data_IF_892279112730
#
_entry.id   IF_892279112730
#
_cell.length_a   1.000
_cell.length_b   1.000
_cell.length_c   1.000
_cell.angle_alpha   90.00
_cell.angle_beta   90.00
_cell.angle_gamma   90.00
#
_symmetry.space_group_name_H-M   'P 1'
#
loop_
_entity.id
_entity.type
_entity.pdbx_description
1 polymer ?
#
# COMPACT_ATOMS: atom_id res chain seq x y z
N UNK A 1 15.75 -2.93 5.98
CA UNK A 1 16.27 -4.06 4.72
C UNK A 1 15.35 -4.84 5.07
N UNK A 2 14.70 -5.63 3.95
CA UNK A 2 13.18 -6.52 4.14
C UNK A 2 13.68 -7.90 3.09
N UNK A 3 14.39 -8.99 4.20
CA UNK A 3 14.21 -10.38 3.78
C UNK A 3 14.11 -11.44 3.87
N UNK A 4 13.95 -12.95 2.84
CA UNK A 4 13.74 -13.36 3.69
C UNK A 4 14.76 -14.84 3.53
N UNK A 5 14.90 -15.96 4.35
CA UNK A 5 16.06 -16.99 4.55
C UNK A 5 15.49 -18.52 5.04
N UNK A 6 16.05 -19.39 3.48
CA UNK A 6 15.22 -20.71 3.80
C UNK A 6 14.09 -20.34 3.98
N UNK A 7 13.12 -19.61 3.29
CA UNK A 7 11.78 -19.40 3.54
C UNK A 7 10.80 -20.62 2.83
N UNK A 8 10.11 -21.19 3.32
CA UNK A 8 9.37 -22.34 3.16
C UNK A 8 7.91 -21.81 3.88
N UNK A 9 6.82 -21.09 2.95
CA UNK A 9 5.62 -21.10 2.86
C UNK A 9 4.85 -21.75 2.36
N UNK A 10 3.13 -21.63 2.63
CA UNK A 10 1.87 -22.84 2.01
C UNK A 10 0.67 -22.49 2.61
N UNK A 11 -0.31 -23.21 1.89
CA UNK A 11 -1.14 -23.08 2.55
C UNK A 11 -1.69 -24.69 2.76
N UNK A 12 -2.69 -25.10 4.24
CA UNK A 12 -2.66 -26.32 4.38
C UNK A 12 -1.34 -27.38 4.44
N UNK A 13 -1.80 -28.76 3.44
CA UNK A 13 -0.41 -29.46 3.32
C UNK A 13 0.01 -28.77 2.03
N UNK A 14 -0.37 -27.86 1.47
CA UNK A 14 0.64 -27.60 -0.14
C UNK A 14 1.65 -26.28 0.57
N UNK A 15 3.17 -26.96 -0.08
CA UNK A 15 3.80 -25.90 -0.46
C UNK A 15 3.61 -25.28 -1.23
N UNK A 16 4.33 -23.91 -1.28
CA UNK A 16 4.34 -22.60 -2.15
C UNK A 16 5.28 -22.76 -2.68
N UNK A 17 6.21 -21.71 -1.70
CA UNK A 17 7.10 -21.33 -1.50
C UNK A 17 8.33 -22.44 -0.72
N UNK A 18 9.49 -22.89 -1.56
CA UNK A 18 10.47 -23.93 -0.89
C UNK A 18 11.49 -23.30 -0.83
N UNK A 19 12.38 -22.84 0.55
CA UNK A 19 13.65 -22.34 0.33
C UNK A 19 14.09 -21.53 -0.17
N UNK A 20 13.16 -20.01 0.23
CA UNK A 20 13.56 -19.19 -0.97
C UNK A 20 14.25 -18.48 0.38
N UNK A 21 15.08 -17.46 -0.50
CA UNK A 21 16.15 -16.57 0.10
C UNK A 21 15.98 -15.52 -1.09
N UNK A 22 15.83 -14.28 -0.58
CA UNK A 22 15.78 -13.12 -1.10
C UNK A 22 16.48 -11.69 -0.36
N UNK A 23 17.07 -11.15 -0.98
CA UNK A 23 17.06 -9.62 -0.30
C UNK A 23 16.49 -8.64 -1.42
N UNK A 24 15.35 -7.73 -0.42
CA UNK A 24 15.15 -6.92 -1.20
C UNK A 24 16.02 -5.44 -0.72
N UNK A 25 16.38 -4.34 -1.84
CA UNK A 25 16.86 -2.71 -1.52
C UNK A 25 16.21 -2.26 -0.85
N UNK A 26 16.52 -1.80 0.05
CA UNK A 26 16.37 -0.35 0.23
C UNK A 26 15.70 1.15 0.04
N UNK A 27 15.03 1.74 -0.21
CA UNK A 27 15.33 2.91 -0.76
C UNK A 27 14.36 2.91 -2.66
N UNK A 28 14.01 1.55 -2.41
CA UNK A 28 13.81 1.12 -3.79
C UNK A 28 12.50 0.66 -4.30
N UNK A 29 11.79 0.84 -5.55
CA UNK A 29 10.76 0.40 -5.74
C UNK A 29 11.19 -1.31 -6.41
N UNK A 30 10.75 -2.23 -5.50
CA UNK A 30 10.81 -3.50 -6.35
C UNK A 30 9.69 -4.40 -6.90
N UNK A 31 9.75 -4.54 -8.00
CA UNK A 31 8.73 -5.25 -8.79
C UNK A 31 8.84 -6.69 -8.45
N UNK A 32 7.53 -7.38 -8.13
CA UNK A 32 7.24 -8.55 -8.11
C UNK A 32 6.72 -8.82 -9.44
N UNK A 33 7.07 -9.95 -10.39
CA UNK A 33 6.56 -10.70 -11.21
C UNK A 33 6.45 -11.82 -11.33
N UNK A 34 5.57 -12.62 -12.28
CA UNK A 34 5.72 -14.62 -12.69
C UNK A 34 4.25 -14.85 -12.84
N UNK A 35 3.91 -15.62 -13.56
CA UNK A 35 2.81 -16.32 -13.41
C UNK A 35 1.98 -16.38 -12.49
N UNK A 36 0.51 -16.66 -12.83
CA UNK A 36 -0.19 -17.21 -11.81
C UNK A 36 -0.11 -18.23 -10.93
N UNK A 37 -0.54 -17.83 -9.72
CA UNK A 37 -0.16 -19.32 -8.82
C UNK A 37 1.49 -19.44 -8.72
N UNK A 38 2.28 -18.76 -8.89
CA UNK A 38 3.75 -19.19 -9.04
C UNK A 38 4.35 -18.95 -7.09
N UNK A 39 3.15 -18.08 -6.86
CA UNK A 39 3.86 -17.79 -5.52
C UNK A 39 4.07 -16.31 -4.69
N UNK A 40 3.64 -15.16 -5.56
CA UNK A 40 3.95 -13.86 -5.08
C UNK A 40 3.37 -13.27 -4.18
N UNK A 41 1.62 -13.59 -4.06
CA UNK A 41 0.93 -13.14 -3.23
C UNK A 41 1.45 -14.05 -1.82
N UNK A 42 1.89 -15.34 -2.03
CA UNK A 42 2.35 -16.02 -0.84
C UNK A 42 3.43 -15.52 0.06
N UNK A 43 4.64 -15.23 -1.01
CA UNK A 43 5.72 -14.55 -0.58
C UNK A 43 4.95 -12.62 0.26
N UNK A 44 4.53 -12.07 -0.61
CA UNK A 44 4.29 -10.85 0.19
C UNK A 44 3.60 -11.12 1.37
N UNK A 45 2.58 -12.05 1.38
CA UNK A 45 1.76 -12.25 2.85
C UNK A 45 2.61 -12.85 4.27
N UNK A 46 3.69 -13.58 3.84
CA UNK A 46 4.71 -14.22 4.42
C UNK A 46 5.34 -13.04 5.33
N UNK A 47 5.74 -12.13 4.06
CA UNK A 47 6.72 -11.00 4.44
C UNK A 47 6.26 -9.93 5.04
N UNK A 48 4.55 -9.62 5.06
CA UNK A 48 4.10 -9.16 5.98
C UNK A 48 3.30 -9.42 7.09
N UNK A 49 3.67 -10.66 7.10
CA UNK A 49 3.53 -11.65 8.68
C UNK A 49 1.94 -11.86 8.83
N UNK A 50 1.23 -12.01 7.25
CA UNK A 50 0.23 -12.38 7.40
C UNK A 50 -0.15 -13.90 7.23
N UNK A 51 0.93 -14.53 6.69
CA UNK A 51 1.22 -15.75 6.66
C UNK A 51 2.30 -15.93 7.37
N UNK A 52 1.99 -17.32 8.17
CA UNK A 52 3.28 -18.08 9.15
C UNK A 52 4.47 -18.87 8.61
N UNK A 53 5.63 -18.59 7.83
CA UNK A 53 6.27 -19.60 7.10
C UNK A 53 6.04 -21.05 8.25
N UNK A 54 6.46 -22.16 7.64
CA UNK A 54 6.70 -23.13 7.85
C UNK A 54 8.57 -23.46 8.38
N UNK A 55 9.28 -22.92 7.93
CA UNK A 55 10.34 -22.83 7.43
C UNK A 55 10.83 -21.59 7.42
N UNK A 56 12.65 -21.67 8.04
CA UNK A 56 12.80 -20.40 7.69
C UNK A 56 12.68 -19.29 8.31
N UNK A 57 12.94 -17.55 7.67
CA UNK A 57 12.42 -16.48 8.63
C UNK A 57 12.26 -15.37 7.58
N UNK A 58 11.87 -14.64 7.70
CA UNK A 58 11.39 -13.20 7.37
C UNK A 58 12.11 -12.33 8.77
N UNK A 59 13.38 -11.25 7.79
CA UNK A 59 13.90 -10.20 8.14
C UNK A 59 13.29 -9.07 8.02
N UNK A 60 12.87 -8.14 9.05
CA UNK A 60 12.86 -6.62 8.56
C UNK A 60 14.06 -6.21 9.77
N UNK A 61 15.33 -5.45 8.85
CA UNK A 61 15.92 -4.93 9.14
C UNK A 61 16.93 -5.63 10.34
N UNK A 62 17.23 -6.76 10.12
CA UNK A 62 17.93 -7.54 10.29
C UNK A 62 17.69 -8.94 11.57
N UNK A 63 16.19 -8.21 11.87
CA UNK A 63 15.29 -8.94 13.06
C UNK A 63 14.48 -9.99 12.43
N UNK A 64 14.24 -11.16 13.17
CA UNK A 64 12.96 -11.75 12.96
C UNK A 64 11.48 -11.26 12.67
N UNK A 65 10.95 -11.04 11.55
CA UNK A 65 9.77 -9.97 11.83
C UNK A 65 8.63 -10.82 13.07
N UNK A 66 8.73 -12.37 13.40
CA UNK A 66 7.79 -13.02 13.95
C UNK A 66 8.23 -12.33 15.61
N UNK A 67 9.85 -11.99 16.38
CA UNK A 67 9.93 -11.58 17.07
C UNK A 67 9.55 -9.99 17.96
N UNK A 68 9.30 -9.63 16.57
CA UNK A 68 9.12 -7.92 16.96
C UNK A 68 7.28 -8.19 17.30
N UNK A 69 6.76 -7.05 18.10
CA UNK A 69 5.93 -6.40 18.23
C UNK A 69 4.84 -5.85 16.90
N UNK A 70 3.13 -6.92 16.93
CA UNK A 70 3.16 -6.34 15.83
C UNK A 70 2.65 -5.12 16.04
N UNK A 71 2.68 -4.16 16.95
CA UNK A 71 2.44 -2.52 16.76
C UNK A 71 3.34 -2.20 16.20
N UNK A 72 4.92 -2.63 16.35
CA UNK A 72 6.09 -2.58 15.65
C UNK A 72 6.51 -2.55 14.44
N UNK A 73 5.94 -3.78 14.01
CA UNK A 73 6.15 -4.55 12.62
C UNK A 73 4.48 -3.35 11.77
N UNK A 74 3.69 -3.10 12.25
CA UNK A 74 2.58 -1.97 11.69
C UNK A 74 3.16 -0.69 11.86
N UNK A 75 4.20 0.07 12.72
CA UNK A 75 4.74 1.41 12.37
C UNK A 75 5.69 1.36 11.15
N UNK A 76 6.00 -0.25 10.60
CA UNK A 76 7.62 0.36 9.92
C UNK A 76 6.90 -0.38 8.49
N UNK A 77 5.96 -1.28 8.07
CA UNK A 77 5.45 -1.57 7.20
C UNK A 77 3.95 -1.89 6.56
N UNK A 78 3.34 -1.19 5.83
CA UNK A 78 2.21 -0.78 5.21
C UNK A 78 2.05 -2.02 4.28
N UNK A 79 0.75 -2.45 4.70
CA UNK A 79 0.27 -3.59 3.76
C UNK A 79 -0.77 -3.43 2.72
N UNK A 80 -0.79 -3.40 1.75
CA UNK A 80 -2.07 -3.22 1.04
C UNK A 80 -2.47 -4.77 0.24
N UNK A 81 -3.68 -5.43 0.78
CA UNK A 81 -3.15 -6.72 0.46
C UNK A 81 -4.95 -6.81 -0.92
N UNK A 82 -4.26 -7.89 -1.64
CA UNK A 82 -5.67 -8.00 -3.59
C UNK A 82 -6.74 -7.94 -2.95
N UNK A 83 -7.30 -7.98 -2.00
CA UNK A 83 -8.81 -8.22 -1.68
C UNK A 83 -9.74 -7.65 -0.63
N UNK A 84 -8.95 -6.44 -0.23
CA UNK A 84 -9.41 -6.14 1.06
C UNK A 84 -11.15 -6.10 1.49
N UNK A 85 -11.64 -6.71 2.75
CA UNK A 85 -12.71 -6.72 3.07
C UNK A 85 -13.41 -5.06 3.10
N UNK A 86 -14.43 -4.89 2.62
CA UNK A 86 -14.78 -3.46 3.10
C UNK A 86 -15.84 -3.56 4.08
N UNK A 87 -15.94 -3.22 5.32
CA UNK A 87 -16.93 -3.28 6.16
C UNK A 87 -18.35 -2.42 6.12
N UNK A 88 -19.50 -3.06 5.80
CA UNK A 88 -20.50 -1.91 5.42
C UNK A 88 -20.68 -0.80 6.24
N UNK A 89 -21.24 0.43 5.99
CA UNK A 89 -20.89 1.92 5.97
C UNK A 89 -20.55 2.56 6.70
N UNK A 90 -19.26 2.24 6.10
CA UNK A 90 -17.80 2.79 6.39
C UNK A 90 -17.53 4.32 5.73
N UNK A 91 -17.74 5.33 6.06
CA UNK A 91 -17.00 6.35 4.97
C UNK A 91 -15.77 6.28 4.38
N UNK A 92 -15.28 6.87 3.44
CA UNK A 92 -13.77 7.08 2.92
C UNK A 92 -13.25 7.56 4.30
N UNK A 93 -13.28 8.45 4.93
CA UNK A 93 -11.94 9.18 5.95
C UNK A 93 -12.26 8.34 7.15
N UNK A 94 -13.23 7.50 7.41
CA UNK A 94 -12.64 6.36 8.54
C UNK A 94 -12.40 5.32 8.37
N UNK A 95 -12.41 4.66 6.66
CA UNK A 95 -11.46 3.95 6.29
C UNK A 95 -9.83 4.29 6.30
N UNK A 96 -9.59 5.47 6.05
CA UNK A 96 -8.46 5.77 5.73
C UNK A 96 -7.61 6.05 7.37
N UNK A 97 -8.73 6.02 7.82
CA UNK A 97 -8.26 6.69 9.28
C UNK A 97 -7.85 5.67 10.33
N UNK A 98 -8.45 4.83 9.67
CA UNK A 98 -7.94 2.76 10.70
C UNK A 98 -6.38 2.66 10.29
N UNK A 99 -6.05 3.50 9.32
CA UNK A 99 -4.65 3.62 9.31
C UNK A 99 -3.33 4.02 10.27
N UNK A 100 -4.33 4.82 11.03
CA UNK A 100 -3.60 5.18 12.14
C UNK A 100 -3.51 4.69 13.64
N UNK A 101 -4.02 3.47 13.27
CA UNK A 101 -4.57 2.12 14.63
C UNK A 101 -3.56 2.40 15.63
N UNK A 102 -2.01 1.79 14.68
CA UNK A 102 -0.67 1.64 15.24
C UNK A 102 -0.07 2.82 16.33
N UNK A 103 -0.80 4.03 15.83
CA UNK A 103 -0.21 5.40 16.74
C UNK A 103 -1.20 5.38 17.81
N UNK A 104 -2.44 4.84 17.98
CA UNK A 104 -3.56 5.41 18.78
C UNK A 104 -3.35 4.31 20.00
N UNK A 105 -3.36 5.22 21.28
CA UNK A 105 -3.27 4.47 22.59
C UNK A 105 -4.53 4.15 22.84
N UNK A 106 -4.83 4.04 23.85
CA UNK A 106 -6.44 3.13 24.91
C UNK A 106 -7.02 4.42 24.99
N UNK A 107 -5.65 5.47 25.98
CA UNK A 107 -6.38 6.46 26.12
C UNK A 107 -5.77 7.85 25.35
N UNK A 108 -5.76 7.79 24.48
CA UNK A 108 -5.59 9.19 23.21
C UNK A 108 -5.97 8.30 22.06
N UNK A 109 -7.06 8.51 21.51
CA UNK A 109 -8.09 7.70 20.79
C UNK A 109 -7.48 8.27 19.52
N UNK A 110 -7.43 9.97 19.08
CA UNK A 110 -7.40 10.69 17.79
C UNK A 110 -6.45 12.01 18.07
N UNK A 111 -5.68 12.31 17.49
CA UNK A 111 -4.50 13.98 17.31
C UNK A 111 -4.60 14.38 16.47
N UNK A 112 -4.19 15.79 16.03
CA UNK A 112 -3.82 16.68 15.14
C UNK A 112 -3.53 15.76 13.84
N UNK A 113 -2.46 15.15 14.51
CA UNK A 113 -1.48 14.91 13.52
C UNK A 113 -2.03 13.62 13.02
N UNK A 114 -2.92 12.75 13.42
CA UNK A 114 -3.34 11.92 12.99
C UNK A 114 -4.41 12.23 11.90
N UNK A 115 -5.26 13.07 12.08
CA UNK A 115 -5.95 14.26 11.15
C UNK A 115 -5.24 14.57 10.08
N UNK A 116 -3.86 15.37 9.93
CA UNK A 116 -3.32 15.99 9.40
C UNK A 116 -2.38 14.72 8.43
N UNK A 117 -2.37 13.65 8.60
CA UNK A 117 -2.06 12.49 8.07
C UNK A 117 -3.04 11.49 7.08
N UNK A 118 -3.87 11.27 7.59
CA UNK A 118 -5.24 10.82 6.85
C UNK A 118 -6.01 11.84 5.93
N UNK A 119 -5.83 13.52 5.64
CA UNK A 119 -6.16 14.50 5.08
C UNK A 119 -4.75 14.42 3.71
N UNK A 120 -3.83 14.30 3.87
CA UNK A 120 -2.40 13.43 3.26
C UNK A 120 -2.63 12.63 2.60
N UNK A 121 -2.88 11.49 3.13
CA UNK A 121 -2.60 10.25 2.57
C UNK A 121 -4.35 10.18 1.54
N UNK A 122 -5.50 10.80 2.15
CA UNK A 122 -6.67 11.18 1.43
C UNK A 122 -6.10 12.15 -0.16
N UNK A 123 -5.57 12.97 -0.11
CA UNK A 123 -5.29 14.06 -1.04
C UNK A 123 -3.88 13.34 -2.14
N UNK A 124 -3.00 12.68 -1.42
CA UNK A 124 -2.04 11.75 -2.17
C UNK A 124 -2.72 10.75 -3.29
N UNK A 125 -3.86 10.16 -2.66
CA UNK A 125 -4.36 9.09 -3.38
C UNK A 125 -5.55 9.93 -4.25
N UNK A 126 -5.85 11.02 -4.32
CA UNK A 126 -7.21 11.72 -5.58
C UNK A 126 -8.42 10.93 -4.62
N UNK A 127 -8.52 10.78 -3.37
CA UNK A 127 -9.58 10.55 -2.67
C UNK A 127 -10.88 11.76 -1.77
N UNK A 128 -10.48 12.63 -1.77
CA UNK A 128 -10.81 13.99 -0.87
C UNK A 128 -12.31 13.92 -0.78
N UNK A 129 -12.61 14.25 -2.50
CA UNK A 129 -13.84 15.19 -2.46
C UNK A 129 -15.11 13.41 -2.50
N UNK A 130 -14.39 12.36 -2.06
CA UNK A 130 -15.27 10.91 -1.72
C UNK A 130 -15.47 11.17 -0.16
N UNK A 131 -14.38 12.01 1.07
CA UNK A 131 -14.12 11.46 2.11
C UNK A 131 -15.55 10.60 2.83
N UNK A 132 -16.92 11.72 2.92
CA UNK A 132 -18.03 11.20 3.45
C UNK A 132 -19.01 10.32 2.84
N UNK A 133 -18.52 9.86 2.01
CA UNK A 133 -19.52 8.95 0.97
C UNK A 133 -18.98 7.39 1.35
N UNK A 134 -19.92 6.50 2.02
CA UNK A 134 -19.69 5.38 1.81
C UNK A 134 -19.30 4.24 1.18
N UNK A 135 -18.37 3.84 1.68
CA UNK A 135 -17.21 2.52 0.60
C UNK A 135 -17.60 1.98 -0.30
N UNK A 136 -18.56 0.99 0.03
CA UNK A 136 -19.82 0.71 -0.76
C UNK A 136 -20.27 1.16 -1.89
N UNK A 137 -20.45 1.86 -2.28
CA UNK A 137 -20.94 3.00 -2.70
C UNK A 137 -20.01 3.24 -4.15
N UNK A 138 -18.60 2.96 -4.03
CA UNK A 138 -18.00 3.70 -5.07
C UNK A 138 -17.48 2.63 -5.96
N UNK A 139 -16.96 2.94 -7.42
CA UNK A 139 -16.39 1.98 -7.97
C UNK A 139 -15.14 1.08 -7.90
N UNK A 140 -15.15 -0.22 -8.54
CA UNK A 140 -13.97 -0.39 -8.13
C UNK A 140 -12.26 0.59 -7.81
N UNK A 141 -12.27 1.31 -9.18
CA UNK A 141 -11.05 1.82 -9.26
C UNK A 141 -11.29 3.29 -8.06
N UNK A 142 -12.39 3.44 -7.65
CA UNK A 142 -12.20 4.11 -6.50
C UNK A 142 -12.02 3.69 -5.18
N UNK A 143 -12.17 2.82 -5.15
CA UNK A 143 -11.87 2.04 -3.91
C UNK A 143 -10.42 1.44 -3.73
N UNK A 144 -10.27 1.18 -4.80
CA UNK A 144 -8.92 0.67 -4.61
C UNK A 144 -7.80 1.82 -4.18
N UNK A 145 -8.21 3.14 -4.72
CA UNK A 145 -7.24 4.47 -4.49
C UNK A 145 -7.66 4.47 -3.04
N UNK A 146 -8.92 4.14 -2.31
CA UNK A 146 -9.46 4.85 -1.08
C UNK A 146 -8.42 3.65 -0.05
N UNK A 147 -8.41 2.18 -0.39
CA UNK A 147 -7.47 1.58 -0.02
C UNK A 147 -5.91 1.93 -0.10
N UNK A 148 -5.35 2.39 -0.95
CA UNK A 148 -4.19 3.19 -0.85
C UNK A 148 -3.97 4.29 0.09
N UNK A 149 -4.78 5.07 -0.21
CA UNK A 149 -4.70 6.01 0.80
C UNK A 149 -4.97 5.85 2.46
N UNK A 150 -5.65 4.60 2.42
CA UNK A 150 -5.27 3.83 4.30
C UNK A 150 -3.94 3.13 4.46
N UNK A 151 -3.25 3.04 3.24
CA UNK A 151 -2.19 2.18 3.31
C UNK A 151 -1.26 3.49 3.44
N UNK A 152 -1.41 4.63 2.96
CA UNK A 152 -0.71 6.08 3.04
C UNK A 152 -0.31 6.19 4.39
N UNK A 153 -1.68 6.39 4.96
CA UNK A 153 -2.17 6.70 6.11
C UNK A 153 -1.32 6.22 7.43
N UNK A 154 -0.94 5.10 7.12
CA UNK A 154 -0.26 4.52 7.95
C UNK A 154 1.43 4.66 8.38
N UNK A 155 1.83 5.54 7.31
CA UNK A 155 2.64 6.11 7.66
C UNK A 155 4.01 5.50 7.73
N UNK A 156 4.39 4.49 6.91
CA UNK A 156 5.73 3.51 7.24
C UNK A 156 6.90 3.55 6.02
N UNK A 157 7.48 3.31 6.63
CA UNK A 157 8.90 3.15 5.50
C UNK A 157 9.11 2.12 4.79
N UNK A 158 8.47 1.32 5.00
CA UNK A 158 8.71 0.26 3.38
C UNK A 158 6.73 0.02 3.11
N UNK A 159 6.30 -0.41 1.81
CA UNK A 159 5.31 -0.60 1.42
C UNK A 159 4.55 -2.01 0.38
N UNK A 160 4.20 -2.70 0.92
CA UNK A 160 4.14 -4.42 0.26
C UNK A 160 2.46 -3.84 -0.33
N UNK A 161 2.46 -3.95 -1.60
CA UNK A 161 1.47 -3.92 -2.30
C UNK A 161 0.89 -5.18 -3.05
N UNK A 162 -0.12 -6.04 -3.12
CA UNK A 162 -0.49 -7.23 -3.48
C UNK A 162 -1.72 -6.31 -4.87
N UNK A 163 -1.08 -6.39 -5.99
CA UNK A 163 -1.34 -6.14 -6.79
C UNK A 163 -2.26 -4.71 -7.16
N UNK A 164 -1.90 -3.66 -6.64
CA UNK A 164 -2.21 -2.04 -6.27
C UNK A 164 -3.36 -1.67 -7.61
N UNK A 165 -2.78 -2.13 -9.36
CA UNK A 165 -3.44 -1.63 -10.32
C UNK A 165 -4.35 -2.34 -10.71
N UNK A 166 -4.87 -3.38 -10.16
CA UNK A 166 -6.22 -4.36 -10.24
C UNK A 166 -7.21 -3.70 -10.10
N UNK A 167 -7.95 -3.57 -11.44
CA UNK A 167 -9.29 -2.99 -11.35
C UNK A 167 -9.45 -1.39 -12.02
N UNK A 168 -8.66 -0.80 -12.34
CA UNK A 168 -7.81 0.39 -12.92
C UNK A 168 -8.23 0.22 -13.88
N UNK A 169 -8.32 1.27 -15.02
CA UNK A 169 -7.96 1.96 -16.32
C UNK A 169 -7.03 2.01 -15.88
N UNK A 170 -6.05 2.19 -17.85
CA UNK A 170 -4.90 2.34 -18.03
C UNK A 170 -4.52 4.26 -17.59
N UNK A 171 -5.59 4.74 -17.08
CA UNK A 171 -4.86 5.79 -16.85
C UNK A 171 -4.99 6.09 -15.50
N UNK A 172 -5.79 5.64 -14.75
CA UNK A 172 -5.84 5.34 -13.52
C UNK A 172 -4.23 4.80 -12.59
N UNK A 173 -4.06 3.36 -13.82
CA UNK A 173 -3.06 2.69 -13.36
C UNK A 173 -1.63 2.98 -13.57
N UNK A 174 -1.55 4.24 -14.60
CA UNK A 174 -0.42 4.85 -14.38
C UNK A 174 -0.37 6.16 -13.02
N UNK A 175 -1.21 6.54 -12.98
CA UNK A 175 -1.26 7.40 -11.83
C UNK A 175 -0.91 6.96 -10.43
N UNK A 176 -1.22 5.81 -10.21
CA UNK A 176 -0.82 4.93 -8.75
C UNK A 176 0.43 4.71 -8.91
N UNK A 177 1.11 3.99 -10.15
CA UNK A 177 2.35 3.68 -10.44
C UNK A 177 3.35 4.91 -10.05
N UNK A 178 3.08 6.32 -10.96
CA UNK A 178 3.79 7.45 -10.55
C UNK A 178 3.54 8.05 -9.18
N UNK A 179 2.88 7.49 -8.41
CA UNK A 179 2.45 8.08 -6.62
C UNK A 179 3.70 7.35 -6.30
N UNK A 180 3.47 5.83 -6.77
CA UNK A 180 4.33 5.01 -5.63
C UNK A 180 5.94 5.26 -6.27
N UNK A 181 5.99 5.38 -7.43
CA UNK A 181 7.40 6.05 -7.42
C UNK A 181 8.12 7.33 -7.25
N UNK A 182 6.83 8.73 -7.03
CA UNK A 182 7.12 9.65 -6.41
C UNK A 182 7.56 9.52 -4.95
N UNK A 183 6.64 8.46 -3.77
CA UNK A 183 6.78 7.87 -2.56
C UNK A 183 8.39 7.53 -2.68
N UNK A 184 8.82 6.70 -3.60
CA UNK A 184 10.38 6.30 -3.37
C UNK A 184 11.28 7.57 -3.44
N UNK A 185 10.85 7.94 -4.52
CA UNK A 185 12.21 9.04 -4.54
C UNK A 185 12.18 10.10 -4.10
N UNK A 186 10.65 10.77 -3.93
CA UNK A 186 10.71 11.77 -2.74
C UNK A 186 10.86 11.86 -1.25
N UNK A 187 10.72 10.70 -1.10
CA UNK A 187 10.53 10.20 0.50
C UNK A 187 11.35 8.93 1.15
N UNK A 188 12.08 8.21 -0.40
CA UNK A 188 13.20 7.74 0.23
C UNK A 188 12.22 6.50 1.09
N UNK A 189 11.37 5.84 0.20
CA UNK A 189 10.20 5.05 1.22
C UNK A 189 10.55 3.63 0.13
N UNK A 190 10.84 2.39 0.88
CA UNK A 190 10.69 1.13 0.20
C UNK A 190 9.33 0.78 -0.59
N UNK A 191 9.39 0.55 -1.60
CA UNK A 191 8.13 0.20 -2.64
C UNK A 191 7.78 -1.20 -2.96
N UNK A 192 7.05 -2.47 -2.13
CA UNK A 192 7.54 -3.67 -3.00
C UNK A 192 6.01 -4.01 -3.50
N UNK A 193 5.62 -4.14 -5.02
CA UNK A 193 4.85 -4.49 -5.55
C UNK A 193 4.39 -6.00 -6.57
N UNK A 194 3.57 -5.83 -6.34
CA UNK A 194 3.54 -7.07 -7.28
C UNK A 194 2.43 -6.82 -8.21
N UNK A 195 2.95 -6.77 -9.63
CA UNK A 195 2.32 -5.90 -11.28
C UNK A 195 2.34 -7.92 -11.95
N UNK A 196 1.62 -7.81 -12.67
CA UNK A 196 0.96 -8.24 -13.80
C UNK A 196 1.95 -8.15 -15.26
N UNK A 197 1.48 -6.72 -15.37
CA UNK A 197 2.08 -5.94 -16.58
C UNK A 197 3.25 -5.95 -16.55
N UNK A 198 4.27 -6.85 -17.47
CA UNK A 198 5.76 -6.11 -17.28
C UNK A 198 6.71 -5.56 -17.91
N UNK A 199 5.86 -4.47 -18.80
CA UNK A 199 6.21 -3.07 -19.61
C UNK A 199 5.50 -1.91 -18.34
N UNK A 200 4.96 -2.28 -17.61
CA UNK A 200 4.49 -0.96 -16.09
C UNK A 200 5.91 -1.78 -14.94
N UNK A 201 6.04 -3.17 -14.95
CA UNK A 201 7.16 -3.47 -14.30
C UNK A 201 8.17 -2.96 -14.55
N UNK A 202 8.58 -2.89 -16.17
CA UNK A 202 10.30 -2.98 -16.19
C UNK A 202 10.27 -0.79 -16.66
N UNK A 203 9.32 -0.47 -16.38
CA UNK A 203 9.16 1.39 -16.56
C UNK A 203 9.17 1.53 -14.98
N UNK A 204 8.99 1.31 -14.06
CA UNK A 204 8.85 1.88 -13.04
C UNK A 204 10.06 1.26 -11.76
N UNK A 205 9.97 -0.17 -11.86
CA UNK A 205 10.79 -1.07 -11.06
C UNK A 205 12.26 -0.58 -11.13
N UNK A 206 13.23 -0.05 -9.66
CA UNK A 206 14.73 0.15 -9.44
C UNK A 206 14.42 -1.12 -9.93
N UNK A 207 14.25 -2.23 -9.36
CA UNK A 207 14.62 -3.60 -8.77
C UNK A 207 13.25 -4.71 -9.59
N UNK A 208 13.83 -5.78 -9.84
CA UNK A 208 12.78 -6.60 -10.53
C UNK A 208 13.06 -8.23 -9.94
N UNK A 209 12.05 -8.44 -9.58
CA UNK A 209 12.05 -10.11 -9.06
C UNK A 209 11.18 -11.02 -10.10
N UNK A 210 11.23 -11.93 -10.70
CA UNK A 210 11.28 -12.89 -11.61
C UNK A 210 11.18 -13.97 -10.79
N UNK A 211 9.59 -14.67 -10.57
CA UNK A 211 9.09 -15.60 -9.90
C UNK A 211 8.81 -16.62 -10.54
N UNK A 212 9.50 -18.17 -10.57
CA UNK A 212 8.25 -19.28 -11.19
C UNK A 212 8.38 -19.99 -10.38
N UNK A 213 7.24 -21.09 -10.01
CA UNK A 213 7.47 -22.20 -9.01
C UNK A 213 7.51 -22.32 -7.57
N UNK A 214 7.08 -21.30 -7.28
CA UNK A 214 7.34 -20.98 -5.95
C UNK A 214 9.27 -20.41 -5.30
N UNK A 215 10.10 -20.40 -6.61
CA UNK A 215 10.99 -19.65 -6.24
C UNK A 215 11.64 -18.86 -7.26
N UNK A 216 12.22 -17.99 -6.81
CA UNK A 216 13.25 -16.83 -7.60
C UNK A 216 14.25 -17.31 -8.63
N UNK A 217 13.72 -16.77 -9.59
CA UNK A 217 14.49 -17.25 -11.00
C UNK A 217 15.94 -16.20 -10.93
N UNK A 218 15.02 -14.85 -11.32
CA UNK A 218 16.26 -13.60 -11.22
C UNK A 218 16.00 -12.23 -10.60
N UNK A 219 16.94 -12.11 -10.20
CA UNK A 219 16.34 -10.78 -9.30
C UNK A 219 17.79 -9.54 -9.80
N UNK A 220 17.16 -8.30 -9.94
CA UNK A 220 18.05 -7.20 -10.61
C UNK A 220 17.27 -5.89 -10.99
N UNK A 221 18.23 -4.96 -11.25
CA UNK A 221 17.38 -4.04 -12.54
C UNK A 221 17.01 -4.36 -13.55
N UNK A 222 15.64 -3.69 -14.24
CA UNK A 222 15.28 -4.44 -15.25
C UNK A 222 16.05 -4.15 -16.55
N UNK A 223 16.62 -3.05 -16.80
CA UNK A 223 17.67 -3.23 -17.79
C UNK A 223 18.88 -4.62 -17.87
N UNK A 224 18.98 -5.30 -17.15
CA UNK A 224 19.82 -6.18 -17.00
C UNK A 224 19.32 -7.37 -16.98
N UNK A 225 18.27 -7.82 -16.49
CA UNK A 225 17.24 -8.86 -16.32
C UNK A 225 16.04 -9.47 -17.21
N UNK A 226 15.28 -8.36 -17.63
CA UNK A 226 14.47 -8.77 -18.53
C UNK A 226 15.34 -8.89 -19.69
N UNK A 227 15.47 -10.10 -19.89
CA UNK A 227 15.55 -10.53 -21.37
C UNK A 227 14.43 -11.44 -21.99
N UNK A 228 14.46 -11.54 -23.67
CA UNK A 228 13.69 -12.61 -24.18
C UNK A 228 13.84 -14.33 -23.77
N UNK A 229 14.92 -14.72 -23.18
CA UNK A 229 14.92 -15.52 -22.51
C UNK A 229 14.54 -16.02 -21.45
N UNK A 230 14.34 -14.88 -20.90
CA UNK A 230 13.95 -14.84 -19.05
C UNK A 230 12.46 -14.45 -19.19
N UNK A 231 11.78 -14.11 -20.33
CA UNK A 231 10.12 -13.92 -20.47
C UNK A 231 9.72 -15.16 -20.71
N UNK A 232 10.81 -15.73 -21.66
CA UNK A 232 10.69 -17.40 -22.56
C UNK A 232 10.07 -18.36 -21.28
N UNK A 233 11.00 -18.18 -20.08
CA UNK A 233 11.47 -19.52 -19.23
C UNK A 233 10.45 -19.16 -18.16
N UNK A 234 10.13 -17.98 -17.89
CA UNK A 234 9.07 -17.48 -16.50
C UNK A 234 8.03 -17.81 -16.79
N UNK A 235 7.47 -17.32 -18.55
CA UNK A 235 6.10 -16.96 -18.51
C UNK A 235 5.87 -17.89 -20.21
N UNK A 236 6.48 -18.91 -20.61
CA UNK A 236 6.10 -19.11 -21.70
C UNK A 236 6.31 -18.58 -22.91
N UNK A 237 6.19 -17.45 -22.77
CA UNK A 237 6.16 -16.35 -23.99
C UNK A 237 7.33 -15.91 -24.65
N UNK A 238 7.01 -16.68 -26.36
CA UNK A 238 7.97 -15.97 -27.07
C UNK A 238 7.82 -14.35 -27.48
N UNK A 239 8.87 -13.69 -27.28
CA UNK A 239 8.75 -12.38 -27.22
C UNK A 239 10.07 -11.63 -27.90
N UNK A 240 10.54 -10.57 -28.58
CA UNK A 240 11.25 -9.58 -28.50
C UNK A 240 11.24 -8.43 -27.29
N UNK A 241 12.85 -8.23 -26.69
CA UNK A 241 12.68 -6.88 -26.26
C UNK A 241 13.79 -5.65 -26.44
N UNK A 242 12.98 -4.45 -26.56
CA UNK A 242 13.63 -3.39 -27.68
C UNK A 242 13.55 -2.23 -26.10
N UNK A 243 14.03 -1.32 -26.62
CA UNK A 243 13.86 -0.11 -25.80
C UNK A 243 12.92 0.26 -25.81
N UNK A 244 12.07 0.77 -24.85
CA UNK A 244 11.52 1.63 -24.78
C UNK A 244 11.25 3.24 -25.58
N UNK A 245 10.72 3.77 -26.55
CA UNK A 245 11.21 5.07 -27.33
C UNK A 245 11.11 6.05 -26.02
N UNK A 246 10.28 6.03 -25.15
CA UNK A 246 10.19 7.18 -24.14
C UNK A 246 11.01 7.44 -22.78
N UNK A 247 11.14 6.10 -22.75
CA UNK A 247 12.19 5.91 -21.28
C UNK A 247 13.40 5.23 -21.05
N UNK A 248 13.71 4.46 -22.17
CA UNK A 248 14.51 3.58 -22.75
C UNK A 248 14.50 2.16 -22.02
N UNK A 249 13.38 2.27 -21.01
CA UNK A 249 13.50 0.73 -20.54
C UNK A 249 12.77 -0.08 -21.52
N UNK A 250 13.62 -1.34 -21.02
CA UNK A 250 12.99 -2.44 -21.27
C UNK A 250 11.77 -2.91 -22.04
N UNK A 251 11.19 -3.04 -22.73
CA UNK A 251 9.78 -3.15 -23.55
C UNK A 251 9.84 -4.45 -24.30
N UNK A 252 8.71 -5.08 -23.51
CA UNK A 252 8.64 -6.59 -23.76
C UNK A 252 7.38 -6.54 -24.82
N UNK A 253 7.72 -7.09 -26.85
CA UNK A 253 7.26 -7.04 -27.29
C UNK A 253 6.55 -8.80 -27.77
N UNK A 254 5.34 -9.38 -27.52
CA UNK A 254 5.10 -10.49 -27.80
C UNK A 254 5.06 -10.57 -29.19
N UNK A 255 5.54 -11.81 -29.42
CA UNK A 255 5.77 -12.52 -30.77
C UNK A 255 4.24 -12.89 -31.12
N UNK A 256 4.05 -12.66 -32.85
CA UNK A 256 2.70 -12.89 -33.09
C UNK A 256 3.21 -14.52 -33.76
N UNK A 257 1.91 -15.13 -33.08
CA UNK A 257 1.96 -16.93 -33.13
C UNK A 257 1.14 -17.25 -34.49
N UNK A 258 0.19 -16.18 -34.45
CA UNK A 258 -0.70 -16.00 -35.91
C UNK A 258 0.14 -16.79 -37.29
N UNK A 259 -0.60 -17.14 -38.08
CA UNK A 259 0.43 -17.74 -39.34
C UNK A 259 0.32 -16.90 -40.70
N UNK A 260 -0.15 -15.34 -40.15
CA UNK A 260 0.18 -14.14 -41.38
C UNK A 260 0.49 -13.07 -40.38
N UNK A 261 1.92 -13.40 -40.00
CA UNK A 261 3.05 -12.17 -39.35
C UNK A 261 3.28 -11.00 -40.80
N UNK A 262 2.30 -10.38 -40.36
CA UNK A 262 3.02 -9.04 -41.40
C UNK A 262 4.24 -9.07 -41.27
N UNK A 263 4.92 -8.98 -42.39
CA UNK A 263 6.27 -8.44 -42.76
C UNK A 263 7.40 -7.62 -41.57
N UNK A 264 8.18 -8.62 -41.19
CA UNK A 264 9.01 -7.73 -39.89
C UNK A 264 9.17 -6.33 -40.60
N UNK A 265 9.49 -5.42 -39.95
CA UNK A 265 8.86 -4.21 -39.98
C UNK A 265 10.94 -4.09 -39.93
N UNK A 266 12.27 -3.52 -40.93
CA UNK A 266 13.09 -3.68 -41.24
C UNK A 266 13.38 -2.66 -39.87
N UNK A 267 14.47 -3.38 -38.81
CA UNK A 267 15.26 -2.78 -37.21
C UNK A 267 15.54 -0.82 -37.83
N UNK A 268 15.37 -0.44 -38.91
CA UNK A 268 16.26 0.87 -39.42
C UNK A 268 15.14 1.77 -39.67
N UNK A 269 13.66 2.41 -38.83
CA UNK A 269 13.31 3.38 -38.92
C UNK A 269 12.60 3.63 -37.98
N UNK A 270 14.10 4.32 -36.79
CA UNK A 270 13.58 5.23 -35.63
C UNK A 270 12.90 6.45 -36.44
N UNK A 271 11.48 6.01 -35.96
CA UNK A 271 10.51 7.48 -36.50
C UNK A 271 10.98 8.16 -35.23
N UNK A 272 11.70 9.80 -35.92
CA UNK A 272 12.11 10.45 -35.05
C UNK A 272 10.58 10.73 -34.44
N UNK A 273 11.34 10.68 -32.72
CA UNK A 273 10.24 11.47 -31.79
C UNK A 273 10.02 13.44 -31.97
N UNK A 274 8.95 13.04 -32.34
CA UNK A 274 8.56 14.56 -32.74
C UNK A 274 9.09 15.05 -31.00
N UNK A 275 9.61 16.63 -31.52
CA UNK A 275 10.13 17.12 -30.08
C UNK A 275 9.08 17.31 -29.32
N UNK A 276 9.31 17.34 -27.95
CA UNK A 276 8.57 16.86 -27.05
C UNK A 276 7.24 18.22 -27.10
N UNK A 277 6.25 17.61 -26.90
CA UNK A 277 4.98 19.17 -26.58
C UNK A 277 5.59 19.25 -25.33
N UNK A 278 5.65 20.96 -25.55
CA UNK A 278 5.59 21.42 -24.34
C UNK A 278 4.58 21.26 -22.88
N UNK A 279 4.58 20.84 -22.45
CA UNK A 279 3.31 20.41 -21.88
C UNK A 279 3.22 21.99 -20.78
N UNK A 280 1.60 22.75 -20.98
CA UNK A 280 1.38 23.74 -20.70
C UNK A 280 2.29 24.51 -19.11
N UNK A 281 2.64 25.48 -19.21
CA UNK A 281 3.34 25.62 -17.80
C UNK A 281 2.02 26.23 -16.90
N UNK A 282 1.30 25.89 -17.14
CA UNK A 282 -0.12 26.16 -15.54
C UNK A 282 -0.32 24.79 -15.21
N UNK A 283 0.23 23.33 -15.21
CA UNK A 283 -0.01 22.98 -14.48
C UNK A 283 1.75 22.37 -13.12
N UNK A 284 2.49 23.39 -13.52
CA UNK A 284 3.91 23.54 -12.95
C UNK A 284 3.46 24.78 -11.59
N UNK A 285 2.66 25.97 -12.21
CA UNK A 285 2.30 26.91 -11.36
C UNK A 285 1.25 26.49 -10.14
N UNK A 286 0.58 25.42 -9.95
CA UNK A 286 -0.06 25.13 -9.39
C UNK A 286 0.47 24.43 -7.92
N UNK A 287 1.59 23.82 -8.51
CA UNK A 287 2.35 23.03 -7.82
C UNK A 287 3.05 23.46 -6.78
N UNK A 288 4.05 24.95 -7.35
CA UNK A 288 4.49 26.18 -6.77
C UNK A 288 3.99 27.18 -5.33
N UNK A 289 2.96 27.29 -5.46
CA UNK A 289 1.39 27.78 -4.92
C UNK A 289 1.31 26.75 -3.43
N UNK A 290 2.16 25.87 -3.21
CA UNK A 290 1.53 25.45 -1.76
C UNK A 290 2.97 24.78 -1.27
N UNK A 291 3.74 25.51 -0.84
CA UNK A 291 5.09 25.98 -0.22
C UNK A 291 4.74 26.68 1.18
N UNK A 292 4.53 26.28 2.54
CA UNK A 292 4.33 27.16 3.56
C UNK A 292 5.83 28.09 3.45
N UNK A 293 5.53 29.58 3.36
CA UNK A 293 6.53 30.36 3.90
C UNK A 293 7.23 29.87 5.34
N UNK A 294 8.44 29.77 5.69
CA UNK A 294 9.07 29.56 6.69
C UNK A 294 9.52 31.29 6.80
N UNK A 295 8.68 31.81 8.10
CA UNK A 295 9.22 33.25 8.41
C UNK A 295 10.71 33.28 9.23
N UNK A 296 11.73 33.82 9.06
CA UNK A 296 13.18 33.98 9.44
C UNK A 296 12.69 35.00 9.64
N UNK A 297 12.56 35.31 11.58
CA UNK A 297 12.72 36.23 12.12
C UNK A 297 14.29 36.59 12.60
N UNK A 298 15.22 37.85 12.10
CA UNK A 298 16.45 37.96 12.52
C UNK A 298 16.07 38.91 13.52
N UNK A 299 16.73 39.20 14.25
CA UNK A 299 16.97 39.77 15.41
C UNK A 299 17.81 41.52 14.83
N UNK A 300 17.19 42.79 15.13
CA UNK A 300 17.91 43.66 15.75
C UNK A 300 17.50 44.44 17.10
N UNK A 301 18.49 44.69 17.98
CA UNK A 301 18.04 45.34 19.31
C UNK A 301 17.86 46.79 19.85
N UNK A 302 17.60 46.89 20.39
CA UNK A 302 18.16 48.42 21.37
C UNK A 302 17.20 49.22 21.55
N UNK A 303 17.43 50.10 22.77
CA UNK A 303 17.07 49.93 23.78
C UNK A 303 16.24 51.31 24.61
N UNK A 304 15.39 51.12 25.65
CA UNK A 304 15.17 52.26 26.65
C UNK A 304 14.12 52.97 26.37
N UNK A 305 13.06 52.71 27.49
CA UNK A 305 13.38 53.64 28.77
C UNK A 305 11.66 53.60 29.53
N UNK A 306 11.79 53.23 30.62
CA UNK A 306 10.88 54.00 32.28
C UNK A 306 9.72 54.81 32.07
N UNK A 307 8.63 54.35 32.34
CA UNK A 307 8.32 54.83 33.79
C UNK A 307 6.50 53.85 34.41
N UNK A 308 6.42 53.59 35.41
CA UNK A 308 5.94 54.26 36.39
C UNK A 308 4.86 54.61 36.56
N UNK A 309 3.71 53.99 37.90
CA UNK A 309 2.71 53.87 37.79
C UNK A 309 1.83 52.58 38.77
N UNK A 310 1.91 51.80 39.51
CA UNK A 310 1.48 51.63 41.10
C UNK A 310 -0.44 51.68 40.48
N UNK A 311 -0.89 50.82 41.79
CA UNK A 311 -2.41 50.90 41.48
C UNK A 311 -3.11 49.30 41.87
N UNK A 312 -2.91 49.16 43.17
CA UNK A 312 -3.73 47.74 43.50
C UNK A 312 -4.74 48.27 44.31
N UNK A 313 -5.42 47.17 45.30
CA UNK A 313 -6.12 46.15 45.15
C UNK A 313 -7.22 46.38 45.22
N UNK A 314 -7.98 45.19 44.86
CA UNK A 314 -10.17 45.07 45.38
C UNK A 314 -9.99 44.13 45.14
N UNK A 315 -10.93 43.76 46.37
CA UNK A 315 -11.16 42.32 46.80
C UNK A 315 -12.87 42.13 46.65
N UNK A 316 -13.18 40.92 47.07
CA UNK A 316 -14.47 40.31 47.62
C UNK A 316 -15.19 39.42 46.36
N UNK A 317 -15.29 38.16 46.32
CA UNK A 317 -16.22 37.19 47.35
C UNK A 317 -17.41 36.78 46.66
N UNK A 318 -17.28 35.42 46.56
CA UNK A 318 -18.29 34.61 47.52
C UNK A 318 -19.64 34.05 46.31
N UNK A 319 -19.92 33.08 46.10
CA UNK A 319 -20.88 32.03 46.57
C UNK A 319 -21.11 30.63 45.84
N UNK A 320 -20.86 29.92 46.10
CA UNK A 320 -21.62 28.61 46.41
C UNK A 320 -22.79 28.16 46.11
N UNK A 321 -23.18 27.08 45.76
CA UNK A 321 -24.41 26.62 45.36
C UNK A 321 -24.20 24.81 44.48
N UNK A 322 -23.89 24.09 45.12
CA UNK A 322 -24.31 22.58 45.01
C UNK A 322 -25.64 22.41 45.80
N UNK A 323 -26.38 21.34 45.71
CA UNK A 323 -26.51 20.10 44.95
C UNK A 323 -27.73 19.73 44.94
N UNK A 324 -27.57 18.73 43.93
CA UNK A 324 -28.24 17.22 44.08
C UNK A 324 -28.25 16.02 42.93
N UNK A 325 -28.18 14.77 43.62
CA UNK A 325 -28.54 13.93 43.48
C UNK A 325 -29.89 12.99 43.04
N UNK A 326 -29.62 12.61 41.96
CA UNK A 326 -31.02 11.93 41.96
C UNK A 326 -30.68 10.34 41.32
N UNK A 327 -31.01 9.58 42.46
CA UNK A 327 -30.72 7.56 41.92
C UNK A 327 -32.26 7.44 41.18
N UNK A 328 -32.23 6.68 40.16
CA UNK A 328 -32.65 5.54 40.19
C UNK A 328 -32.17 4.09 39.42
N UNK A 329 -31.74 3.50 39.99
CA UNK A 329 -32.81 1.98 39.90
C UNK A 329 -32.72 1.06 38.50
N UNK A 330 -31.57 -0.10 38.47
CA UNK A 330 -31.59 -1.24 37.50
C UNK A 330 -33.06 -1.93 38.04
N UNK A 331 -33.46 -2.45 37.19
CA UNK A 331 -33.75 -3.79 37.16
C UNK A 331 -33.54 -5.06 36.55
N UNK A 332 -33.11 -6.06 37.26
CA UNK A 332 -32.30 -7.20 36.82
C UNK A 332 -33.18 -8.05 36.16
N UNK A 333 -33.03 -9.07 35.75
CA UNK A 333 -33.66 -9.85 35.14
C UNK A 333 -33.07 -11.14 33.93
N UNK A 334 -32.92 -12.26 35.09
CA UNK A 334 -32.37 -13.47 34.17
C UNK A 334 -33.60 -14.37 34.42
N UNK A 335 -32.89 -15.70 33.73
CA UNK A 335 -33.25 -16.22 32.66
C UNK A 335 -34.68 -17.32 32.55
N UNK A 336 -34.81 -17.60 31.27
CA UNK A 336 -35.79 -18.93 31.37
C UNK A 336 -35.32 -20.18 30.10
N UNK A 337 -34.96 -21.13 30.95
CA UNK A 337 -34.51 -22.49 30.83
C UNK A 337 -35.97 -23.26 29.79
N UNK A 338 -35.54 -23.79 28.67
CA UNK A 338 -36.83 -24.64 27.89
C UNK A 338 -35.90 -25.56 26.98
N UNK A 339 -35.85 -26.62 27.42
CA UNK A 339 -35.20 -28.06 26.90
C UNK A 339 -36.82 -28.54 25.60
N UNK A 340 -36.10 -29.28 24.76
CA UNK A 340 -36.88 -30.54 23.89
C UNK A 340 -36.21 -30.85 22.84
N UNK A 341 -35.58 -31.63 22.65
CA UNK A 341 -35.54 -33.19 21.94
C UNK A 341 -35.74 -33.15 20.55
N UNK A 342 -34.54 -34.03 20.16
CA UNK A 342 -34.53 -34.55 19.28
C UNK A 342 -35.23 -35.67 18.89
N UNK A 343 -35.92 -36.24 17.78
CA UNK A 343 -35.38 -37.27 17.32
C UNK A 343 -35.42 -37.65 15.53
N UNK A 344 -34.77 -38.46 14.79
CA UNK A 344 -34.61 -39.42 14.17
C UNK A 344 -34.56 -39.08 13.04
N UNK A 345 -33.55 -39.72 12.09
CA UNK A 345 -33.00 -40.98 11.28
C UNK A 345 -34.08 -41.24 10.09
N UNK A 346 -33.24 -41.21 8.97
CA UNK A 346 -33.98 -42.40 7.62
C UNK A 346 -32.78 -42.27 6.60
N UNK A 347 -32.33 -42.81 6.44
CA UNK A 347 -31.99 -43.56 4.82
C UNK A 347 -31.29 -43.28 3.84
N UNK A 348 -30.71 -43.68 3.80
CA UNK A 348 -29.95 -43.57 1.42
C UNK A 348 -30.88 -44.36 0.89
N UNK A 349 -30.95 -44.66 -0.22
CA UNK A 349 -29.40 -45.67 -0.81
C UNK A 349 -29.69 -44.68 -2.51
N UNK A 350 -28.59 -45.42 -2.83
CA UNK A 350 -27.33 -45.29 -3.74
C UNK A 350 -28.13 -45.37 -5.32
N UNK A 351 -28.15 -45.53 -6.42
CA UNK A 351 -27.36 -45.80 -7.29
C UNK A 351 -27.59 -44.76 -8.68
N UNK A 352 -26.95 -44.76 -9.21
CA UNK A 352 -25.94 -45.13 -10.58
C UNK A 352 -26.29 -44.49 -11.79
N UNK A 353 -25.81 -43.83 -12.64
CA UNK A 353 -24.89 -44.04 -14.00
C UNK A 353 -24.03 -42.67 -14.02
#
# INVERSE_FOLDING_TARGET
MLSTRDLVAGYDERTVLDGLDLDLPTDAFTVIVGPNACGKSTLLRTMARLLTPRRGTVLLDGTAIRDLPTREVARRLGVLPQSPLVPEGVTVADLVGRGRQPYQRWWRQWSTEDGAAVDQAMALADVTDLADRPVDSLSGGQRQRVWIAMTLAQDTDALLLDEPTTFLDLAHQVEVLDLLHRLRSERGRTVVAVLHDLNQAARYADHLVAMRGGAVVAAGPPREILTADLVRDVFGLACVVVPCPVTGAPLVVPAYTGGNAPAAVPAAAAVPVPAAVPVPAAAAAAAAAAAPASASAAASGGPVASSGGDGGPGDASAAAGEPTASTASVPDARPATGDAANPLAGSHPSKGL
#
